data_IF_153115329597
#
_entry.id   IF_153115329597
#
_cell.length_a   1.000
_cell.length_b   1.000
_cell.length_c   1.000
_cell.angle_alpha   90.00
_cell.angle_beta   90.00
_cell.angle_gamma   90.00
#
_symmetry.space_group_name_H-M   'P 1'
#
loop_
_entity.id
_entity.type
_entity.pdbx_description
1 polymer ?
#
# COMPACT_ATOMS: atom_id res chain seq x y z
N UNK A 1 38.43 -0.71 7.67
CA UNK A 1 37.40 -0.73 6.72
C UNK A 1 37.01 -1.88 5.76
N UNK A 2 35.90 -2.15 6.66
CA UNK A 2 35.39 -3.83 6.15
C UNK A 2 33.91 -3.71 6.23
N UNK A 3 33.34 -3.94 4.33
CA UNK A 3 32.00 -4.01 4.46
C UNK A 3 31.12 -3.06 3.69
N UNK A 4 31.70 -3.05 2.35
CA UNK A 4 31.04 -1.88 1.72
C UNK A 4 29.80 -3.13 0.67
N UNK A 5 30.45 -4.29 0.67
CA UNK A 5 29.99 -4.99 -0.03
C UNK A 5 28.73 -6.33 0.07
N UNK A 6 28.05 -6.04 1.14
CA UNK A 6 26.75 -7.27 1.02
C UNK A 6 25.95 -6.80 -0.12
N UNK A 7 25.97 -7.96 -0.90
CA UNK A 7 24.73 -7.87 -2.32
C UNK A 7 24.13 -7.84 -1.40
N UNK A 8 22.73 -6.74 -1.75
CA UNK A 8 21.36 -6.62 -1.47
C UNK A 8 20.86 -8.39 -1.50
N UNK A 9 20.92 -8.94 -0.43
CA UNK A 9 20.43 -9.88 -0.21
C UNK A 9 18.79 -10.19 -1.10
N UNK A 10 18.79 -11.47 -1.87
CA UNK A 10 17.54 -11.05 -2.45
C UNK A 10 16.56 -11.19 -1.81
N UNK A 11 16.22 -12.26 -0.88
CA UNK A 11 15.52 -12.17 -0.17
C UNK A 11 15.34 -11.34 1.07
N UNK A 12 16.06 -10.21 1.24
CA UNK A 12 15.58 -8.81 1.60
C UNK A 12 15.32 -8.15 0.90
N UNK A 13 15.46 -7.82 -0.05
CA UNK A 13 14.29 -7.52 -1.15
C UNK A 13 12.73 -7.87 -1.07
N UNK A 14 12.92 -9.00 -1.28
CA UNK A 14 11.52 -9.90 -1.01
C UNK A 14 10.74 -9.49 0.47
N UNK A 15 11.11 -9.24 1.23
CA UNK A 15 11.02 -8.95 2.72
C UNK A 15 10.45 -7.63 2.81
N UNK A 16 11.38 -6.58 2.44
CA UNK A 16 11.02 -5.28 2.39
C UNK A 16 9.92 -4.94 1.63
N UNK A 17 9.43 -5.87 0.30
CA UNK A 17 8.00 -5.87 -0.87
C UNK A 17 7.24 -6.45 0.27
N UNK A 18 7.00 -7.39 0.56
CA UNK A 18 6.10 -7.82 1.62
C UNK A 18 5.83 -7.05 2.94
N UNK A 19 6.21 -6.44 3.55
CA UNK A 19 6.01 -5.63 4.38
C UNK A 19 5.22 -4.10 3.68
N UNK A 20 5.60 -3.64 2.66
CA UNK A 20 5.22 -2.51 1.79
C UNK A 20 3.82 -2.63 1.76
N UNK A 21 3.30 -4.26 1.13
CA UNK A 21 2.19 -4.78 0.59
C UNK A 21 1.43 -5.04 2.25
N UNK A 22 2.03 -5.45 2.91
CA UNK A 22 1.29 -5.40 4.47
C UNK A 22 0.85 -4.33 4.48
N UNK A 23 1.60 -3.33 4.94
CA UNK A 23 1.38 -1.46 5.23
C UNK A 23 0.46 -1.46 4.16
N UNK A 24 0.73 -1.37 2.83
CA UNK A 24 -0.57 -0.70 2.18
C UNK A 24 -1.81 -1.44 2.45
N UNK A 25 -1.92 -2.58 2.38
CA UNK A 25 -2.92 -3.26 2.65
C UNK A 25 -4.12 -2.84 4.15
N UNK A 26 -3.35 -2.68 5.07
CA UNK A 26 -3.43 -2.16 6.42
C UNK A 26 -3.98 -0.43 6.08
N UNK A 27 -3.34 0.09 5.43
CA UNK A 27 -3.91 1.17 5.63
C UNK A 27 -5.32 1.19 4.37
N UNK A 28 -5.09 0.60 3.19
CA UNK A 28 -7.14 0.36 2.46
C UNK A 28 -7.92 -0.33 3.49
N UNK A 29 -7.56 -1.39 4.52
CA UNK A 29 -8.11 -1.77 5.32
C UNK A 29 -9.09 -0.91 6.73
N UNK A 30 -7.83 0.26 6.91
CA UNK A 30 -8.18 1.06 7.73
C UNK A 30 -9.47 1.98 7.18
N UNK A 31 -9.03 2.75 5.90
CA UNK A 31 -10.04 3.03 5.34
C UNK A 31 -11.09 2.93 4.68
N UNK A 32 -11.44 1.57 3.95
CA UNK A 32 -12.42 1.34 4.13
C UNK A 32 -13.34 0.37 5.51
N UNK A 33 -12.65 0.47 6.70
CA UNK A 33 -13.24 0.04 7.88
C UNK A 33 -13.91 1.37 8.25
N UNK A 34 -13.35 2.24 8.25
CA UNK A 34 -13.64 3.81 8.64
C UNK A 34 -14.27 4.90 7.73
N UNK A 35 -14.45 4.24 6.11
CA UNK A 35 -15.69 4.85 5.36
C UNK A 35 -17.07 4.79 5.26
N UNK A 36 -17.55 3.85 6.56
CA UNK A 36 -19.36 3.29 6.42
C UNK A 36 -19.96 3.27 5.52
N UNK A 37 -21.00 4.22 5.62
CA UNK A 37 -21.82 4.53 4.85
C UNK A 37 -21.50 5.78 3.59
N UNK A 38 -20.53 5.85 3.24
CA UNK A 38 -19.64 6.91 2.33
C UNK A 38 -19.76 6.41 1.37
N UNK A 39 -19.89 4.87 0.78
CA UNK A 39 -19.98 4.71 -0.48
C UNK A 39 -18.44 4.29 -1.20
N UNK A 40 -17.38 4.86 -0.35
CA UNK A 40 -16.06 4.88 -0.42
C UNK A 40 -15.41 3.36 0.09
N UNK A 41 -14.73 2.35 -0.46
CA UNK A 41 -14.33 1.04 -0.45
C UNK A 41 -13.47 0.44 -1.96
N UNK A 42 -12.43 0.81 -1.53
CA UNK A 42 -10.94 0.50 -2.46
C UNK A 42 -10.94 -0.96 -2.20
N UNK A 43 -10.82 -1.93 -3.54
CA UNK A 43 -10.94 -3.40 -3.02
C UNK A 43 -8.96 -3.20 -2.75
N UNK A 44 -9.24 -4.08 -2.03
CA UNK A 44 -7.80 -4.75 -1.29
C UNK A 44 -7.55 -5.78 -2.22
N UNK A 45 -6.25 -5.28 -3.03
CA UNK A 45 -5.62 -6.67 -4.01
C UNK A 45 -4.14 -6.11 -3.95
N UNK A 46 -3.58 -7.46 -4.76
CA UNK A 46 -2.32 -6.60 -4.36
C UNK A 46 -1.53 -5.38 -5.44
N UNK A 47 -2.38 -5.52 -6.48
CA UNK A 47 -1.75 -3.70 -6.67
C UNK A 47 -2.74 -2.37 -5.88
N UNK A 48 -3.60 -2.77 -5.25
CA UNK A 48 -4.36 -1.30 -4.76
C UNK A 48 -3.31 -1.37 -3.45
N UNK A 49 -2.96 -2.43 -2.52
CA UNK A 49 -2.23 -2.64 -1.46
C UNK A 49 -1.04 -2.37 -2.18
N UNK A 50 0.05 -2.57 -2.88
CA UNK A 50 1.49 -2.26 -3.46
C UNK A 50 1.43 -0.37 -3.83
N UNK A 51 0.48 0.06 -4.79
CA UNK A 51 -0.14 1.71 -4.57
C UNK A 51 0.29 2.02 -3.00
N UNK A 52 -1.18 1.68 -1.94
CA UNK A 52 -1.14 2.30 -0.98
C UNK A 52 0.53 2.07 -0.20
N UNK A 53 1.35 0.89 0.10
CA UNK A 53 2.58 0.65 0.51
C UNK A 53 3.78 1.28 0.00
N UNK A 54 3.95 1.55 -1.37
CA UNK A 54 5.03 1.93 -1.54
C UNK A 54 4.68 3.96 -1.52
N UNK A 55 3.99 4.15 -1.93
CA UNK A 55 3.65 5.64 -1.87
C UNK A 55 3.24 5.89 -0.30
N UNK A 56 2.83 4.98 0.25
CA UNK A 56 2.20 4.99 1.92
C UNK A 56 0.80 6.19 1.99
N UNK A 57 0.71 6.92 2.86
CA UNK A 57 -0.57 8.08 3.34
C UNK A 57 -1.14 8.42 1.74
N UNK A 58 -0.21 9.10 0.87
CA UNK A 58 -0.46 9.76 -0.70
C UNK A 58 -0.77 9.22 -1.46
N UNK A 59 -0.63 7.02 -1.43
CA UNK A 59 -0.97 6.25 -2.66
C UNK A 59 -2.55 6.17 -1.70
N UNK A 60 -3.14 5.97 -0.66
CA UNK A 60 -4.39 6.09 -0.52
C UNK A 60 -4.82 7.17 -0.51
N UNK A 61 -5.17 8.36 -0.39
CA UNK A 61 -5.63 9.45 -0.33
C UNK A 61 -6.21 9.38 -1.96
N UNK A 62 -4.58 8.77 -3.21
CA UNK A 62 -5.16 9.12 -4.42
C UNK A 62 -5.92 8.14 -4.85
N UNK A 63 -5.84 7.09 -3.88
CA UNK A 63 -7.05 6.12 -4.44
C UNK A 63 -7.96 6.40 -3.83
N UNK A 64 -8.70 6.96 -2.80
CA UNK A 64 -9.69 7.30 -2.39
C UNK A 64 -9.96 8.10 -3.60
N UNK A 65 -9.13 9.50 -3.82
CA UNK A 65 -9.68 10.18 -4.78
C UNK A 65 -10.39 9.47 -5.84
N UNK A 66 -9.95 8.51 -6.37
CA UNK A 66 -10.28 7.70 -7.63
C UNK A 66 -10.97 6.93 -7.73
N UNK A 67 -11.71 6.15 -6.39
CA UNK A 67 -13.16 5.66 -6.00
C UNK A 67 -13.41 6.35 -5.88
N UNK A 68 -13.81 7.79 -5.45
CA UNK A 68 -15.00 9.22 -4.98
C UNK A 68 -15.52 9.80 -6.39
N UNK A 69 -14.36 10.09 -6.90
CA UNK A 69 -14.35 10.89 -8.30
C UNK A 69 -14.91 10.33 -9.59
N UNK A 70 -13.78 9.36 -9.93
CA UNK A 70 -13.80 8.28 -11.15
C UNK A 70 -14.98 7.29 -10.75
N UNK A 71 -14.95 6.73 -10.20
CA UNK A 71 -15.83 5.15 -10.24
C UNK A 71 -16.89 5.16 -9.49
N UNK A 72 -17.39 6.11 -8.82
CA UNK A 72 -18.30 6.49 -8.44
C UNK A 72 -19.82 5.67 -7.58
#
# INVERSE_FOLDING_TARGET
>A
MASITAPASPLKFTGILFVKLATGALFLFLLNSFSGDYGLHVPINFVTSAVAGILGVAGVAALAVIQLWLIG
#
